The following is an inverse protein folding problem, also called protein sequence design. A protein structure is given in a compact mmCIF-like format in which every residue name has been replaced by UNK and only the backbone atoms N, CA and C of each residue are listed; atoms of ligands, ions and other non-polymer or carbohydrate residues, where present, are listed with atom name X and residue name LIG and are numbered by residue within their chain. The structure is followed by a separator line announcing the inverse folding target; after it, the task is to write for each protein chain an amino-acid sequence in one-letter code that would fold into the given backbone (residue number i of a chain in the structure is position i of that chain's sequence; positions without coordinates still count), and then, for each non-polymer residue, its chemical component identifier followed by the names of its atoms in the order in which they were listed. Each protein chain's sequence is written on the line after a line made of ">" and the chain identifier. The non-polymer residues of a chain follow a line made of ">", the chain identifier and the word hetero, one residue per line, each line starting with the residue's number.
data_IF_029142532245
#
_entry.id   IF_029142532245
#
_cell.length_a   1.000
_cell.length_b   1.000
_cell.length_c   1.000
_cell.angle_alpha   90.00
_cell.angle_beta   90.00
_cell.angle_gamma   90.00
#
_symmetry.space_group_name_H-M   'P 1'
#
loop_
_entity.id
_entity.type
_entity.pdbx_description
1 polymer ?
#
# COMPACT_ATOMS: atom_id res chain seq x y z
N UNK A 1 15.15 -9.48 18.69
CA UNK A 1 15.53 -10.44 17.60
C UNK A 1 14.69 -9.26 16.80
N UNK A 2 15.51 -9.00 16.00
CA UNK A 2 15.00 -7.96 14.80
C UNK A 2 15.05 -9.04 13.52
N UNK A 3 14.21 -8.76 12.84
CA UNK A 3 14.09 -9.29 11.61
C UNK A 3 13.35 -8.40 9.89
N UNK A 4 14.57 -8.27 9.03
CA UNK A 4 14.74 -7.06 8.42
C UNK A 4 12.91 -7.17 8.05
N UNK A 5 12.32 -5.94 7.88
CA UNK A 5 11.28 -5.04 6.94
C UNK A 5 9.99 -4.56 8.50
N UNK A 6 10.27 -3.45 8.36
CA UNK A 6 8.84 -2.27 8.57
C UNK A 6 8.13 -2.98 9.50
N UNK A 7 8.30 -1.84 10.79
CA UNK A 7 6.93 -2.32 11.74
C UNK A 7 5.89 -0.65 11.03
N UNK A 8 4.90 -1.55 10.19
CA UNK A 8 4.08 -0.35 9.40
C UNK A 8 2.85 -1.41 10.53
N UNK A 9 2.66 -0.76 11.27
CA UNK A 9 1.29 -0.73 12.21
C UNK A 9 0.08 0.22 11.26
N UNK A 10 -0.51 -0.30 10.22
CA UNK A 10 -1.24 0.20 9.85
C UNK A 10 -2.20 1.16 10.61
N UNK A 11 -2.46 2.37 10.43
CA UNK A 11 -3.94 3.19 11.80
C UNK A 11 -5.15 2.88 11.01
N UNK A 12 -5.85 2.62 12.02
CA UNK A 12 -7.47 1.67 11.62
C UNK A 12 -8.15 2.81 12.43
N UNK A 13 -7.76 3.95 12.74
CA UNK A 13 -8.52 5.42 13.17
C UNK A 13 -9.44 5.69 12.09
N UNK A 14 -10.97 5.76 12.26
CA UNK A 14 -11.65 6.15 11.54
C UNK A 14 -12.03 7.80 11.74
N UNK A 15 -11.98 8.63 10.97
CA UNK A 15 -12.41 10.18 10.83
C UNK A 15 -13.34 10.64 9.67
N UNK A 16 -13.35 12.11 9.91
CA UNK A 16 -14.06 12.74 8.62
C UNK A 16 -13.36 13.10 7.34
N UNK A 17 -14.03 12.72 6.40
CA UNK A 17 -13.36 12.97 4.82
C UNK A 17 -13.86 14.16 4.21
N UNK A 18 -12.87 14.70 3.53
CA UNK A 18 -13.53 15.56 3.13
C UNK A 18 -12.53 15.58 1.69
N UNK A 19 -13.86 16.39 0.63
CA UNK A 19 -13.40 16.77 -0.46
C UNK A 19 -12.53 17.43 -0.77
N UNK A 20 -12.28 18.46 0.03
CA UNK A 20 -11.62 19.63 -0.56
C UNK A 20 -10.65 20.21 0.56
N UNK A 21 -9.66 20.49 0.46
CA UNK A 21 -8.67 21.43 1.39
C UNK A 21 -7.93 22.47 0.60
N UNK A 22 -8.22 23.66 1.69
CA UNK A 22 -7.43 24.72 1.69
C UNK A 22 -6.49 25.39 2.16
N UNK A 23 -4.98 25.27 1.66
CA UNK A 23 -4.51 25.18 1.53
C UNK A 23 -3.67 26.33 2.07
N UNK A 24 -4.06 27.55 2.21
CA UNK A 24 -3.79 28.71 2.33
C UNK A 24 -4.21 29.41 3.81
N UNK A 25 -5.46 28.48 3.92
CA UNK A 25 -5.84 28.75 5.57
C UNK A 25 -5.60 27.44 6.00
N UNK A 26 -5.40 25.99 5.87
CA UNK A 26 -5.47 24.96 6.23
C UNK A 26 -6.81 24.85 6.60
N UNK A 27 -8.03 24.90 5.74
CA UNK A 27 -9.37 24.50 5.94
C UNK A 27 -9.55 23.38 5.26
N UNK A 28 -11.27 23.06 5.16
CA UNK A 28 -11.57 21.57 4.54
C UNK A 28 -13.05 21.90 4.69
N UNK A 29 -13.79 20.86 3.71
CA UNK A 29 -15.48 21.19 3.53
C UNK A 29 -15.74 19.89 2.37
N UNK A 30 -16.99 19.73 1.92
CA UNK A 30 -17.37 18.64 1.04
C UNK A 30 -17.19 17.73 2.41
N UNK A 31 -17.26 17.97 3.15
CA UNK A 31 -17.18 16.31 4.64
C UNK A 31 -17.72 15.15 3.71
N UNK A 32 -17.76 14.05 4.18
CA UNK A 32 -18.35 12.80 3.52
C UNK A 32 -19.09 12.29 4.72
N UNK A 33 -20.47 11.67 4.36
CA UNK A 33 -20.78 11.17 5.41
C UNK A 33 -20.87 10.04 6.52
N UNK A 34 -19.61 9.62 6.03
CA UNK A 34 -18.82 8.12 7.22
C UNK A 34 -18.06 8.31 7.60
N UNK A 35 -17.60 8.17 8.68
CA UNK A 35 -16.09 7.88 8.99
C UNK A 35 -15.28 6.96 8.36
N UNK A 36 -14.27 7.20 7.90
CA UNK A 36 -13.21 6.11 7.47
C UNK A 36 -11.64 6.41 7.51
N UNK A 37 -10.86 5.51 7.25
CA UNK A 37 -9.80 5.20 7.53
C UNK A 37 -9.10 7.03 6.75
N UNK A 38 -7.44 7.38 7.04
CA UNK A 38 -6.91 8.04 6.27
C UNK A 38 -6.52 7.51 5.00
N UNK A 39 -5.95 5.92 5.40
CA UNK A 39 -5.98 5.34 3.55
C UNK A 39 -6.96 5.27 3.11
N UNK A 40 -8.20 4.91 3.14
CA UNK A 40 -9.27 5.21 2.11
C UNK A 40 -9.69 6.27 1.86
N UNK A 41 -9.46 7.60 2.71
CA UNK A 41 -9.86 9.29 2.38
C UNK A 41 -9.51 9.44 1.31
N UNK A 42 -7.91 9.05 1.51
CA UNK A 42 -6.61 10.08 0.58
C UNK A 42 -6.29 8.67 -0.49
N UNK A 43 -6.54 7.46 -0.25
CA UNK A 43 -5.98 6.74 -1.34
C UNK A 43 -7.14 6.08 -2.11
N UNK A 44 -8.60 6.59 -2.21
CA UNK A 44 -9.51 6.52 -3.08
C UNK A 44 -9.40 7.32 -4.24
N UNK A 45 -9.51 6.76 -5.22
CA UNK A 45 -10.28 7.89 -6.64
C UNK A 45 -10.93 9.07 -7.16
N UNK A 46 -10.62 10.00 -6.90
CA UNK A 46 -11.39 11.17 -6.55
C UNK A 46 -11.85 11.46 -5.36
N UNK A 47 -11.61 10.69 -4.11
CA UNK A 47 -12.25 11.30 -3.17
C UNK A 47 -11.97 12.03 -2.05
N UNK A 48 -10.88 11.65 -1.30
CA UNK A 48 -10.09 12.76 -0.06
C UNK A 48 -9.51 13.60 -0.58
N UNK A 49 -9.41 14.88 -0.23
CA UNK A 49 -8.23 16.11 -0.28
C UNK A 49 -7.64 15.87 1.20
N UNK A 50 -8.93 16.09 2.16
CA UNK A 50 -8.21 16.06 3.64
C UNK A 50 -8.82 15.17 5.13
N UNK A 51 -7.82 14.67 5.70
CA UNK A 51 -8.70 13.48 7.07
C UNK A 51 -8.90 14.34 8.11
N UNK A 52 -9.54 14.04 9.16
CA UNK A 52 -9.29 13.97 10.46
C UNK A 52 -10.09 15.80 10.72
N UNK A 53 -10.40 15.85 12.43
CA UNK A 53 -10.86 17.11 12.53
C UNK A 53 -10.14 17.28 13.70
N UNK A 54 -9.35 18.75 13.73
CA UNK A 54 -9.14 19.35 12.87
C UNK A 54 -8.46 18.92 11.67
N UNK A 55 -8.72 19.01 10.26
CA UNK A 55 -8.34 18.45 9.16
C UNK A 55 -7.16 18.41 8.46
N UNK A 56 -6.59 17.61 8.13
CA UNK A 56 -5.11 17.54 7.85
C UNK A 56 -4.86 16.73 6.22
N UNK A 57 -4.20 17.89 5.65
CA UNK A 57 -4.24 17.49 3.97
C UNK A 57 -3.68 15.80 3.35
N UNK A 58 -4.21 15.48 2.57
CA UNK A 58 -4.05 14.11 2.14
C UNK A 58 -2.68 14.71 1.56
N UNK A 59 -1.58 13.60 0.81
CA UNK A 59 -0.70 13.38 0.45
C UNK A 59 -0.83 13.22 -0.89
N UNK A 60 -0.06 14.09 -1.63
CA UNK A 60 -0.45 14.39 -2.82
C UNK A 60 -0.02 13.09 -4.29
N UNK A 61 -0.53 12.41 -5.21
CA UNK A 61 -0.21 11.23 -5.30
C UNK A 61 1.40 11.21 -6.64
N UNK A 62 1.78 12.23 -6.32
CA UNK A 62 3.41 12.10 -7.26
C UNK A 62 4.34 12.57 -6.17
N UNK A 63 3.96 12.04 -4.86
CA UNK A 63 4.94 12.49 -3.50
C UNK A 63 5.35 10.39 -2.92
N UNK A 64 6.89 10.37 -2.68
CA UNK A 64 6.58 9.52 -1.48
C UNK A 64 6.13 9.32 -0.37
N UNK A 65 5.39 10.21 -0.19
CA UNK A 65 4.36 10.24 1.11
C UNK A 65 3.42 9.42 0.86
N UNK A 66 2.80 9.56 -0.46
CA UNK A 66 1.75 9.52 -0.77
C UNK A 66 1.44 7.76 -1.12
N UNK A 67 2.90 7.33 -1.81
CA UNK A 67 3.24 5.76 -1.99
C UNK A 67 3.62 4.95 -0.66
N UNK A 68 4.27 5.95 0.29
CA UNK A 68 4.27 4.72 1.37
C UNK A 68 2.94 4.55 2.30
N UNK A 69 1.41 5.82 2.09
CA UNK A 69 0.73 5.84 2.85
C UNK A 69 -0.53 4.86 2.06
N UNK A 70 -0.04 5.02 0.91
CA UNK A 70 -1.32 4.15 -0.29
C UNK A 70 -0.57 3.14 -0.70
N UNK A 71 0.69 2.64 -0.60
CA UNK A 71 1.65 1.57 -0.83
C UNK A 71 1.98 1.40 -2.63
N UNK A 72 1.25 2.38 -3.12
CA UNK A 72 1.82 2.76 -4.55
C UNK A 72 1.43 4.21 -5.11
N UNK A 73 1.76 4.35 -5.97
CA UNK A 73 1.60 5.98 -6.83
C UNK A 73 -0.05 5.79 -7.32
N UNK A 74 -0.77 4.88 -7.56
CA UNK A 74 -1.99 4.50 -7.71
C UNK A 74 -2.98 4.69 -6.60
N UNK A 75 -4.22 5.13 -6.58
CA UNK A 75 -5.28 4.95 -6.13
C UNK A 75 -5.02 3.34 -5.52
N UNK A 76 -5.80 2.69 -4.73
CA UNK A 76 -6.07 1.26 -4.11
C UNK A 76 -7.72 1.03 -3.94
N UNK A 77 -8.26 2.45 -3.94
CA UNK A 77 -10.10 2.22 -3.84
C UNK A 77 -10.32 2.51 -4.98
N UNK A 78 -11.72 2.16 -5.07
CA UNK A 78 -12.46 3.15 -5.23
C UNK A 78 -14.17 2.87 -4.83
N UNK A 79 -15.09 3.97 -5.26
CA UNK A 79 -16.44 3.77 -4.81
C UNK A 79 -17.20 3.15 -5.49
N UNK A 80 -17.83 2.40 -5.06
CA UNK A 80 -18.61 1.85 -6.17
C UNK A 80 -19.96 2.49 -6.68
N UNK A 81 -20.59 3.06 -7.20
CA UNK A 81 -21.30 4.73 -7.35
C UNK A 81 -22.84 4.30 -6.98
N UNK A 82 -23.04 3.00 -6.84
CA UNK A 82 -25.10 2.34 -6.54
C UNK A 82 -24.93 2.09 -5.31
N UNK A 83 -23.78 1.29 -4.92
CA UNK A 83 -23.66 0.82 -3.46
C UNK A 83 -23.27 1.97 -2.46
N UNK A 84 -22.47 3.25 -2.48
CA UNK A 84 -21.35 3.79 -2.08
C UNK A 84 -20.42 3.18 -1.05
N UNK A 85 -20.18 2.13 -1.42
CA UNK A 85 -18.99 1.10 -0.51
C UNK A 85 -17.53 1.78 -1.17
N UNK A 86 -16.76 1.44 -0.41
CA UNK A 86 -15.47 1.35 -0.72
C UNK A 86 -14.85 0.10 -1.07
N UNK A 87 -14.55 0.01 -2.57
CA UNK A 87 -13.97 -1.33 -2.76
C UNK A 87 -12.59 -1.03 -2.98
N UNK A 88 -11.88 -2.45 -2.78
CA UNK A 88 -10.38 -2.54 -2.92
C UNK A 88 -10.39 -2.53 -4.36
N UNK A 89 -9.37 -2.23 -5.19
CA UNK A 89 -8.64 -2.51 -6.41
C UNK A 89 -8.28 -3.74 -5.85
N UNK A 90 -8.07 -5.15 -6.68
CA UNK A 90 -7.42 -6.07 -6.72
C UNK A 90 -6.39 -5.46 -8.27
N UNK A 91 -4.85 -5.19 -7.63
CA UNK A 91 -4.26 -4.65 -8.97
C UNK A 91 -3.56 -5.73 -9.59
N UNK A 92 -3.51 -7.41 -8.55
CA UNK A 92 -2.84 -8.49 -8.85
C UNK A 92 -4.03 -9.12 -10.45
N UNK A 93 -5.27 -8.56 -10.44
CA UNK A 93 -6.33 -8.94 -11.57
C UNK A 93 -6.17 -7.90 -12.90
N UNK A 94 -5.28 -6.93 -12.49
CA UNK A 94 -5.66 -5.87 -13.75
C UNK A 94 -4.18 -5.57 -14.22
N UNK A 95 -3.39 -6.79 -14.43
CA UNK A 95 -2.10 -6.84 -15.31
C UNK A 95 -0.95 -7.23 -14.96
N UNK A 96 0.61 -7.01 -15.18
CA UNK A 96 1.41 -7.26 -14.52
C UNK A 96 1.76 -5.96 -13.62
N UNK A 97 1.99 -6.41 -12.26
CA UNK A 97 1.99 -5.36 -11.32
C UNK A 97 3.30 -5.36 -10.61
N UNK A 98 3.66 -6.92 -10.89
CA UNK A 98 4.83 -7.76 -10.25
C UNK A 98 5.75 -7.67 -10.72
N UNK A 99 7.12 -7.58 -10.90
CA UNK A 99 8.64 -7.66 -11.64
C UNK A 99 8.49 -9.33 -12.17
N UNK A 100 8.93 -9.70 -13.13
CA UNK A 100 9.41 -10.84 -13.48
C UNK A 100 9.71 -11.97 -11.71
N UNK A 101 9.10 -13.09 -12.11
CA UNK A 101 9.51 -14.39 -10.84
C UNK A 101 9.15 -13.68 -9.72
N UNK A 102 8.00 -13.00 -9.57
CA UNK A 102 7.24 -12.34 -8.60
C UNK A 102 6.59 -13.17 -8.54
N UNK A 103 5.38 -13.41 -7.55
CA UNK A 103 3.82 -13.14 -7.30
C UNK A 103 3.29 -12.07 -6.66
N UNK A 104 1.72 -12.28 -7.36
CA UNK A 104 1.14 -10.66 -6.36
C UNK A 104 0.06 -11.31 -5.53
N UNK A 105 0.20 -10.41 -4.46
CA UNK A 105 -0.64 -10.77 -3.20
C UNK A 105 -1.71 -9.59 -3.13
N UNK A 106 -2.88 -9.30 -3.45
CA UNK A 106 -3.48 -8.79 -3.22
C UNK A 106 -3.80 -8.01 -1.49
N UNK A 107 -3.84 -7.19 -1.34
CA UNK A 107 -3.44 -6.38 0.24
C UNK A 107 -4.51 -4.77 0.65
N UNK A 108 -5.70 -4.51 1.42
CA UNK A 108 -6.42 -3.93 1.46
C UNK A 108 -5.71 -2.39 1.18
N UNK A 109 -5.90 -2.11 -0.08
CA UNK A 109 -5.77 -0.37 -0.38
C UNK A 109 -4.10 -0.87 -1.15
N UNK A 110 -3.83 -1.81 -1.60
CA UNK A 110 -2.21 -2.08 -2.01
C UNK A 110 -1.90 -3.64 -2.49
N UNK A 111 -0.76 -3.92 -2.73
CA UNK A 111 -0.44 -5.43 -3.55
C UNK A 111 0.84 -5.32 -2.56
N UNK A 112 1.62 -6.43 -2.69
CA UNK A 112 2.97 -7.02 -2.53
C UNK A 112 3.38 -7.81 -3.18
N UNK A 113 4.49 -7.63 -3.89
CA UNK A 113 5.24 -8.81 -4.66
C UNK A 113 6.37 -9.20 -3.83
N UNK A 114 6.35 -10.37 -3.81
CA UNK A 114 7.21 -12.10 -2.99
C UNK A 114 8.02 -12.48 -4.12
N UNK A 115 8.90 -12.54 -4.36
CA UNK A 115 9.71 -13.62 -5.34
C UNK A 115 9.18 -14.87 -4.91
N UNK A 116 8.94 -15.74 -6.28
CA UNK A 116 8.38 -17.17 -6.21
C UNK A 116 9.40 -17.91 -5.87
N UNK A 117 9.25 -18.92 -5.28
CA UNK A 117 10.53 -19.92 -4.39
C UNK A 117 11.49 -20.08 -5.52
N UNK A 118 12.77 -20.07 -4.89
CA UNK A 118 13.95 -20.28 -5.89
C UNK A 118 14.53 -18.52 -6.26
N UNK A 119 13.84 -17.71 -5.64
CA UNK A 119 14.54 -16.27 -6.37
C UNK A 119 14.58 -15.42 -4.70
N UNK A 120 14.89 -14.37 -5.29
CA UNK A 120 14.96 -13.54 -3.75
C UNK A 120 15.48 -12.01 -4.69
N UNK A 121 15.16 -11.34 -3.57
CA UNK A 121 15.53 -9.60 -4.15
C UNK A 121 16.45 -8.92 -4.19
N UNK A 122 17.18 -8.96 -5.02
CA UNK A 122 18.11 -8.04 -5.29
C UNK A 122 17.96 -6.42 -4.60
N UNK A 123 19.47 -5.98 -4.16
CA UNK A 123 19.49 -4.53 -3.44
C UNK A 123 18.74 -3.45 -4.62
N UNK A 124 18.58 -3.59 -6.03
CA UNK A 124 17.41 -3.40 -6.55
C UNK A 124 15.85 -3.56 -7.03
N UNK A 125 15.57 -4.90 -5.89
CA UNK A 125 14.24 -4.65 -5.97
C UNK A 125 13.87 -5.70 -7.01
N UNK A 126 14.86 -6.43 -7.65
CA UNK A 126 14.90 -7.43 -8.41
C UNK A 126 14.66 -9.13 -8.61
N UNK A 127 13.64 -10.30 -8.49
CA UNK A 127 13.78 -11.12 -8.39
C UNK A 127 14.23 -12.15 -9.36
N UNK A 128 16.01 -12.21 -8.66
CA UNK A 128 16.93 -13.29 -9.44
C UNK A 128 17.05 -14.67 -8.75
N UNK A 129 17.08 -15.19 -9.56
CA UNK A 129 16.90 -16.78 -9.55
C UNK A 129 18.35 -16.99 -8.26
N UNK A 130 18.42 -18.30 -7.58
CA UNK A 130 20.01 -18.48 -7.14
C UNK A 130 20.19 -19.32 -7.55
N UNK A 131 21.12 -19.11 -8.76
CA UNK A 131 21.51 -19.75 -9.96
C UNK A 131 21.56 -21.82 -9.38
N UNK A 132 20.77 -22.41 -10.59
CA UNK A 132 20.69 -23.92 -9.69
C UNK A 132 21.67 -24.37 -9.00
N UNK A 133 21.27 -24.21 -7.60
CA UNK A 133 22.07 -25.26 -6.75
C UNK A 133 20.90 -25.90 -5.51
N UNK A 134 21.16 -27.01 -5.72
CA UNK A 134 20.43 -28.20 -4.90
C UNK A 134 19.92 -27.99 -3.43
N UNK A 135 19.18 -28.29 -2.62
CA UNK A 135 19.06 -27.95 -1.17
C UNK A 135 19.86 -28.12 -0.36
N UNK A 136 20.43 -27.14 0.03
CA UNK A 136 21.99 -26.82 1.25
C UNK A 136 20.89 -26.35 2.20
N UNK A 137 20.14 -27.04 2.57
CA UNK A 137 19.94 -27.10 4.46
C UNK A 137 21.24 -26.88 4.78
N UNK A 138 21.84 -25.92 5.38
CA UNK A 138 22.25 -25.69 6.55
C UNK A 138 22.40 -26.32 7.31
N UNK A 139 22.63 -27.27 7.36
CA UNK A 139 23.00 -28.27 8.72
C UNK A 139 24.83 -27.91 9.11
N UNK A 140 25.14 -27.02 9.91
CA UNK A 140 26.35 -27.33 10.76
C UNK A 140 26.74 -28.85 11.11
N UNK A 141 27.27 -29.40 10.44
CA UNK A 141 27.72 -30.23 11.59
C UNK A 141 29.10 -29.76 12.10
N UNK A 142 29.42 -30.17 13.52
CA UNK A 142 30.35 -30.05 13.88
C UNK A 142 31.65 -30.36 13.77
N UNK A 143 32.67 -30.25 13.09
CA UNK A 143 33.96 -30.79 13.52
C UNK A 143 34.82 -30.25 14.78
N UNK A 144 35.51 -31.31 15.48
CA UNK A 144 36.40 -30.64 16.51
C UNK A 144 37.50 -29.96 17.27
#
# INVERSE_FOLDING_TARGET
>A
MQVNGGNNCMDMRKSFCYRNFYSDNGTCDGELTFNMTKKMCCCSYNIGRAWNRPCEQCPVPSTNVFAILCGSERPGYYIDIYTGQVIDIDECQNGPVCQQNAGCFNMPGSYRCECKPGYRFTPTGQCLGKDGGEDSVWVRMGED
#
